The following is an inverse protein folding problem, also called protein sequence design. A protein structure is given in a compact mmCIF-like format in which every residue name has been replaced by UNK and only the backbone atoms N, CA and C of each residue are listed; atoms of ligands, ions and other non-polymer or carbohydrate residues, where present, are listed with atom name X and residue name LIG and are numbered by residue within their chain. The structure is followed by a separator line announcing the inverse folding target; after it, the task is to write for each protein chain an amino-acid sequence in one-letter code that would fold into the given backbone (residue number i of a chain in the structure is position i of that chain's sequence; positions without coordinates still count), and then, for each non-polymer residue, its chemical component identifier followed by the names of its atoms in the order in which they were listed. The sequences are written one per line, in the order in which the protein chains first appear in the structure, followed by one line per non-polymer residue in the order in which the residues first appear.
data_IF_794146336734
#
_entry.id   IF_794146336734
#
_cell.length_a   1.000
_cell.length_b   1.000
_cell.length_c   1.000
_cell.angle_alpha   90.00
_cell.angle_beta   90.00
_cell.angle_gamma   90.00
#
_symmetry.space_group_name_H-M   'P 1'
#
loop_
_entity.id
_entity.type
_entity.pdbx_description
1 polymer ?
#
# COMPACT_ATOMS: atom_id res chain seq x y z
N UNK A 1 -14.43 22.90 -34.44
CA UNK A 1 -12.83 22.79 -34.59
C UNK A 1 -12.52 21.73 -33.41
N UNK A 2 -11.90 20.85 -33.71
CA UNK A 2 -11.37 20.05 -32.06
C UNK A 2 -10.63 20.74 -31.97
N UNK A 3 -10.44 21.22 -30.31
CA UNK A 3 -9.66 21.65 -29.72
C UNK A 3 -9.37 20.82 -27.97
N UNK A 4 -9.79 19.58 -28.11
CA UNK A 4 -9.63 18.79 -27.30
C UNK A 4 -8.51 18.15 -26.82
N UNK A 5 -7.71 18.04 -28.27
CA UNK A 5 -6.56 17.14 -27.77
C UNK A 5 -5.37 17.77 -26.86
N UNK A 6 -5.29 16.98 -25.78
CA UNK A 6 -4.40 17.89 -25.02
C UNK A 6 -2.76 17.14 -25.33
N UNK A 7 -1.44 17.50 -25.25
CA UNK A 7 -0.23 16.53 -25.53
C UNK A 7 0.06 15.86 -24.72
N UNK A 8 0.34 14.45 -24.86
CA UNK A 8 0.54 13.48 -24.06
C UNK A 8 2.03 13.56 -23.21
N UNK A 9 2.09 13.42 -22.36
CA UNK A 9 3.02 13.44 -20.96
C UNK A 9 3.40 11.99 -21.06
N UNK A 10 4.72 11.79 -19.81
CA UNK A 10 4.74 10.41 -19.61
C UNK A 10 5.19 10.69 -18.12
N UNK A 11 5.30 10.03 -17.14
CA UNK A 11 6.09 10.98 -15.91
C UNK A 11 6.52 8.96 -15.16
N UNK A 12 7.69 9.62 -14.80
CA UNK A 12 8.50 8.11 -14.09
C UNK A 12 8.20 8.32 -12.70
N UNK A 13 7.57 7.26 -12.01
CA UNK A 13 7.05 7.06 -10.80
C UNK A 13 8.23 6.29 -9.93
N UNK A 14 8.69 6.80 -8.42
CA UNK A 14 9.64 5.98 -7.99
C UNK A 14 8.52 6.03 -6.67
N UNK A 15 8.63 4.48 -6.29
CA UNK A 15 9.08 3.99 -4.84
C UNK A 15 9.26 3.32 -4.26
N UNK A 16 9.51 2.94 -3.07
CA UNK A 16 10.32 1.86 -2.46
C UNK A 16 9.60 0.14 -2.59
N UNK A 17 7.93 0.52 -3.00
CA UNK A 17 7.27 -0.41 -3.18
C UNK A 17 6.19 0.05 -3.90
N UNK A 18 5.40 -0.69 -5.22
CA UNK A 18 3.86 -0.26 -5.42
C UNK A 18 2.62 -1.61 -5.02
N UNK A 19 3.27 -2.07 -3.86
CA UNK A 19 2.05 -3.05 -3.69
C UNK A 19 0.81 -2.25 -2.65
N UNK A 20 -0.33 -2.35 -2.84
CA UNK A 20 -1.31 -1.75 -2.57
C UNK A 20 -2.12 -2.30 -1.63
N UNK A 21 -3.44 -1.83 -1.02
CA UNK A 21 -4.71 -2.56 -0.69
C UNK A 21 -5.23 -3.87 -1.49
N UNK A 22 -5.64 -3.21 -2.47
CA UNK A 22 -6.17 -3.71 -4.06
C UNK A 22 -5.18 -4.90 -4.34
N UNK A 23 -3.81 -4.95 -4.20
CA UNK A 23 -3.39 -5.75 -4.32
C UNK A 23 -3.55 -7.52 -3.30
N UNK A 24 -3.61 -7.23 -2.17
CA UNK A 24 -4.12 -8.54 -1.46
C UNK A 24 -5.24 -8.68 -1.68
N UNK A 25 -5.94 -8.07 -1.98
CA UNK A 25 -8.05 -7.88 -1.99
C UNK A 25 -8.25 -8.68 -3.13
N UNK A 26 -7.34 -8.77 -4.37
CA UNK A 26 -7.77 -9.31 -5.77
C UNK A 26 -7.13 -10.79 -5.48
N UNK A 27 -6.02 -10.65 -4.80
CA UNK A 27 -5.44 -12.37 -4.16
C UNK A 27 -7.08 -13.55 -3.68
N UNK A 28 -7.14 -12.45 -2.33
CA UNK A 28 -8.21 -12.70 -1.69
C UNK A 28 -9.31 -13.33 -2.08
N UNK A 29 -9.80 -12.62 -3.07
CA UNK A 29 -10.83 -12.54 -4.00
C UNK A 29 -11.12 -13.57 -4.79
N UNK A 30 -9.56 -13.83 -5.42
CA UNK A 30 -9.80 -15.17 -6.27
C UNK A 30 -8.96 -16.56 -5.59
N UNK A 31 -9.24 -16.51 -3.92
CA UNK A 31 -8.99 -17.53 -3.42
C UNK A 31 -7.35 -18.36 -3.40
N UNK A 32 -6.55 -17.11 -3.81
CA UNK A 32 -5.12 -17.61 -4.35
C UNK A 32 -4.34 -17.62 -2.92
N UNK A 33 -4.63 -18.30 -1.70
CA UNK A 33 -4.15 -17.98 -0.56
C UNK A 33 -2.81 -18.25 -0.52
N UNK A 34 -2.08 -18.95 -1.40
CA UNK A 34 -0.65 -19.90 -1.60
C UNK A 34 0.40 -17.81 -1.97
N UNK A 35 -0.51 -17.40 -2.80
CA UNK A 35 0.31 -16.39 -3.49
C UNK A 35 0.17 -15.06 -2.72
N UNK A 36 -1.38 -15.31 -1.54
CA UNK A 36 -1.16 -14.52 -0.92
C UNK A 36 -0.48 -14.04 0.30
N UNK A 37 -0.07 -15.12 1.11
CA UNK A 37 1.10 -15.62 1.98
C UNK A 37 2.12 -15.23 1.64
N UNK A 38 2.69 -15.44 -0.13
CA UNK A 38 4.06 -14.85 -0.45
C UNK A 38 4.13 -13.42 -0.59
N UNK A 39 2.36 -12.84 -0.91
CA UNK A 39 2.84 -10.99 -1.24
C UNK A 39 2.95 -11.17 0.42
N UNK A 40 2.04 -11.14 1.35
CA UNK A 40 2.67 -10.57 2.92
C UNK A 40 3.77 -11.38 3.43
N UNK A 41 4.39 -12.22 3.28
CA UNK A 41 5.91 -12.24 3.47
C UNK A 41 6.85 -12.01 2.66
N UNK A 42 6.38 -11.57 1.43
CA UNK A 42 7.84 -10.26 0.77
C UNK A 42 7.20 -9.39 1.19
N UNK A 43 6.26 -8.63 1.43
CA UNK A 43 6.08 -7.24 2.23
C UNK A 43 6.66 -6.86 3.01
N UNK A 44 6.72 -8.26 4.28
CA UNK A 44 7.64 -8.05 5.72
C UNK A 44 8.83 -8.19 5.36
N UNK A 45 9.25 -9.07 5.00
CA UNK A 45 10.99 -9.46 4.32
C UNK A 45 11.52 -8.31 3.82
N UNK A 46 10.87 -7.52 2.43
CA UNK A 46 11.80 -6.23 2.25
C UNK A 46 11.08 -4.54 2.40
N UNK A 47 10.21 -4.74 3.52
CA UNK A 47 9.66 -2.95 4.13
C UNK A 47 9.61 -3.06 5.17
N UNK A 48 9.47 -4.27 6.17
CA UNK A 48 9.05 -4.04 7.32
C UNK A 48 10.03 -5.22 8.40
N UNK A 49 11.34 -4.76 8.12
CA UNK A 49 12.31 -5.90 8.33
C UNK A 49 12.11 -5.75 10.28
N UNK A 50 11.97 -5.09 10.76
CA UNK A 50 11.65 -4.90 11.56
C UNK A 50 10.23 -6.02 13.06
N UNK A 51 9.65 -5.52 11.58
CA UNK A 51 8.62 -6.90 12.00
C UNK A 51 8.74 -8.23 12.09
N UNK A 52 9.30 -8.27 10.55
CA UNK A 52 9.54 -10.11 10.05
C UNK A 52 10.88 -10.86 10.95
N UNK A 53 11.99 -9.64 11.62
CA UNK A 53 12.65 -10.47 12.64
C UNK A 53 11.92 -11.13 14.15
N UNK A 54 11.05 -10.01 14.35
CA UNK A 54 10.02 -10.93 15.57
C UNK A 54 8.84 -12.44 15.19
N UNK A 55 9.07 -12.56 13.77
CA UNK A 55 8.56 -13.50 12.95
C UNK A 55 8.73 -14.99 14.42
N UNK A 56 9.75 -15.00 15.03
CA UNK A 56 10.31 -15.92 15.69
C UNK A 56 9.90 -16.10 17.21
N UNK A 57 9.34 -14.75 17.73
CA UNK A 57 9.42 -14.65 18.63
C UNK A 57 7.95 -14.74 19.62
N UNK A 58 7.28 -15.77 18.47
CA UNK A 58 5.49 -16.04 18.61
C UNK A 58 4.81 -15.02 18.53
N UNK A 59 3.46 -15.56 18.44
CA UNK A 59 2.12 -15.29 17.67
C UNK A 59 1.93 -15.17 16.20
N UNK A 60 1.30 -14.18 15.43
CA UNK A 60 0.63 -14.20 13.97
C UNK A 60 1.46 -13.19 13.15
N UNK A 61 2.56 -13.75 12.51
CA UNK A 61 3.14 -11.99 12.03
C UNK A 61 2.37 -11.33 10.96
N UNK A 62 1.54 -12.45 10.28
CA UNK A 62 0.45 -11.05 9.38
C UNK A 62 -0.26 -10.57 10.35
N UNK A 63 -0.79 -10.53 11.80
CA UNK A 63 -1.38 -9.67 12.32
C UNK A 63 -0.35 -8.61 12.94
N UNK A 64 0.90 -8.75 13.16
CA UNK A 64 2.16 -7.55 12.88
C UNK A 64 2.03 -6.85 11.62
N UNK A 65 1.58 -7.42 10.64
CA UNK A 65 1.56 -6.63 9.22
C UNK A 65 0.37 -6.10 9.34
N UNK A 66 -0.97 -6.14 9.95
CA UNK A 66 -1.82 -5.41 9.89
C UNK A 66 -1.66 -4.38 10.65
N UNK A 67 -1.37 -4.34 11.66
CA UNK A 67 -1.16 -3.46 12.68
C UNK A 67 -0.21 -2.28 12.36
N UNK A 68 0.98 -2.81 11.32
CA UNK A 68 1.74 -2.06 10.84
C UNK A 68 1.09 -1.22 10.20
N UNK A 69 0.68 -1.60 8.76
CA UNK A 69 -0.01 -1.28 7.86
C UNK A 69 -0.96 -0.03 8.84
N UNK A 70 -1.87 -0.26 9.72
CA UNK A 70 -2.71 0.61 10.27
C UNK A 70 -2.03 1.50 11.18
N UNK A 71 -1.23 1.64 11.52
CA UNK A 71 -0.23 2.60 12.02
C UNK A 71 -0.07 3.72 11.35
N UNK A 72 0.68 2.88 9.97
CA UNK A 72 1.46 3.45 9.08
C UNK A 72 0.27 4.67 7.97
N UNK A 73 -1.15 3.86 8.21
CA UNK A 73 -2.15 4.85 7.19
C UNK A 73 -2.57 5.96 7.87
N UNK A 74 -2.67 5.37 9.49
CA UNK A 74 -3.65 6.48 10.34
C UNK A 74 -2.48 7.51 10.42
N UNK A 75 -1.07 7.70 10.45
CA UNK A 75 0.04 8.72 10.51
C UNK A 75 -0.05 9.16 8.98
N UNK A 76 -0.40 8.91 7.90
CA UNK A 76 -0.43 9.32 6.75
C UNK A 76 -1.67 10.45 6.54
N UNK A 77 -2.84 9.79 6.98
CA UNK A 77 -4.27 11.08 7.14
C UNK A 77 -3.85 11.35 7.71
N UNK A 78 -3.59 11.54 9.10
CA UNK A 78 -3.62 12.84 10.33
C UNK A 78 -2.88 13.81 8.97
N UNK A 79 -1.26 13.48 8.70
CA UNK A 79 -0.77 14.44 7.97
C UNK A 79 -1.62 15.08 6.93
N UNK A 80 -1.93 14.15 5.93
CA UNK A 80 -3.02 14.83 5.07
C UNK A 80 -4.44 15.79 5.81
N UNK A 81 -4.93 15.76 7.02
CA UNK A 81 -5.41 16.42 7.63
C UNK A 81 -4.60 17.99 8.00
N UNK A 82 -4.02 17.46 8.74
CA UNK A 82 -2.85 19.12 9.21
C UNK A 82 -2.50 19.96 8.08
N UNK A 83 -2.71 19.74 7.28
CA UNK A 83 -2.12 20.15 5.62
C UNK A 83 -3.09 20.75 4.99
N UNK A 84 -3.99 19.92 5.11
CA UNK A 84 -5.73 20.15 4.32
C UNK A 84 -5.15 19.56 3.11
N UNK A 85 -4.69 18.73 2.70
CA UNK A 85 -4.57 18.15 1.45
C UNK A 85 -5.80 17.08 0.82
N UNK A 86 -6.55 16.80 -0.02
CA UNK A 86 -7.31 16.20 -0.15
C UNK A 86 -6.71 15.69 -1.57
N UNK A 87 -6.73 13.98 -1.19
CA UNK A 87 -6.52 13.10 -2.17
C UNK A 87 -7.19 12.71 -3.36
N UNK A 88 -8.91 12.92 -3.43
CA UNK A 88 -10.01 12.84 -4.28
C UNK A 88 -10.06 11.54 -4.41
N UNK A 89 -9.57 10.49 -4.55
CA UNK A 89 -9.53 9.07 -4.68
C UNK A 89 -8.67 7.88 -3.69
N UNK A 90 -9.97 7.91 -2.66
CA UNK A 90 -9.16 7.06 -1.72
C UNK A 90 -9.97 5.39 -1.89
N UNK A 91 -9.63 4.76 -3.23
CA UNK A 91 -10.25 3.46 -3.35
C UNK A 91 -8.91 2.60 -2.86
N UNK A 92 -9.50 1.55 -2.46
CA UNK A 92 -8.14 0.23 -1.95
C UNK A 92 -6.82 0.00 -2.98
N UNK A 93 -7.27 0.11 -4.36
CA UNK A 93 -5.89 0.19 -5.15
C UNK A 93 -5.14 1.53 -5.11
N UNK A 94 -5.66 2.44 -4.59
CA UNK A 94 -4.85 3.83 -4.67
C UNK A 94 -4.29 4.01 -3.26
N UNK A 95 -4.58 3.34 -2.33
CA UNK A 95 -3.19 3.19 -0.75
C UNK A 95 -2.31 2.40 -0.74
N UNK A 96 -1.68 2.72 -0.46
CA UNK A 96 -0.01 1.94 -0.24
C UNK A 96 0.34 1.04 1.06
N UNK A 97 0.79 0.02 0.75
CA UNK A 97 1.13 -0.75 1.86
C UNK A 97 1.68 -0.37 3.02
N UNK A 98 2.50 0.60 2.40
CA UNK A 98 3.20 1.56 3.66
C UNK A 98 3.64 3.20 3.47
N UNK A 99 1.72 3.38 3.74
CA UNK A 99 1.15 4.33 4.03
C UNK A 99 2.19 5.46 3.10
N UNK A 100 2.63 5.50 1.90
CA UNK A 100 3.06 6.34 1.32
C UNK A 100 1.65 6.83 0.18
N UNK A 101 1.52 8.46 0.01
CA UNK A 101 0.68 8.96 -0.73
C UNK A 101 0.96 8.49 -2.15
N UNK A 102 0.22 7.92 -2.82
CA UNK A 102 0.03 7.59 -4.54
C UNK A 102 -0.78 7.93 -4.96
N UNK A 103 -0.63 8.06 -6.20
CA UNK A 103 -1.78 7.98 -7.68
C UNK A 103 -2.70 9.68 -7.33
N UNK A 104 -1.93 10.83 -7.43
CA UNK A 104 -1.74 11.88 -7.32
C UNK A 104 -1.80 12.64 -8.38
#
# INVERSE_FOLDING_TARGET
RDRSASPAGLVVRLAPTFVRFGTFERLAASGADAQLQRLADYTLEHFMSDVWEQRGAGGNPYQRLLQRVVELTASLVAHWQAVGFVHGTMNSDNLSVLGLTLDC
#
